data_IF_451325148643
#
_entry.id   IF_451325148643
#
_cell.length_a   1.000
_cell.length_b   1.000
_cell.length_c   1.000
_cell.angle_alpha   90.00
_cell.angle_beta   90.00
_cell.angle_gamma   90.00
#
_symmetry.space_group_name_H-M   'P 1'
#
loop_
_entity.id
_entity.type
_entity.pdbx_description
1 polymer ?
#
# COMPACT_ATOMS: atom_id res chain seq x y z
N UNK A 1 37.98 -51.39 -35.62
CA UNK A 1 36.76 -50.88 -35.23
C UNK A 1 36.19 -50.73 -33.35
N UNK A 2 36.80 -49.44 -32.99
CA UNK A 2 36.78 -50.10 -31.68
C UNK A 2 35.14 -49.09 -31.42
N UNK A 3 34.52 -50.06 -29.96
CA UNK A 3 33.33 -49.51 -29.17
C UNK A 3 33.68 -48.65 -28.32
N UNK A 4 32.62 -47.57 -28.88
CA UNK A 4 32.90 -46.35 -27.92
C UNK A 4 31.78 -46.71 -26.88
N UNK A 5 31.87 -46.58 -24.92
CA UNK A 5 31.79 -46.54 -24.37
C UNK A 5 31.20 -45.09 -24.36
N UNK A 6 29.51 -45.51 -24.16
CA UNK A 6 28.69 -44.28 -24.01
C UNK A 6 28.59 -43.90 -22.14
N UNK A 7 29.23 -43.16 -21.72
CA UNK A 7 28.94 -42.88 -20.55
C UNK A 7 27.45 -41.96 -20.18
N UNK A 8 26.99 -42.98 -19.96
CA UNK A 8 25.30 -42.07 -19.48
C UNK A 8 25.61 -41.27 -18.42
N UNK A 9 25.43 -39.94 -18.02
CA UNK A 9 25.41 -38.84 -16.94
C UNK A 9 24.18 -39.84 -15.83
N UNK A 10 25.49 -39.48 -14.33
CA UNK A 10 24.73 -40.22 -13.84
C UNK A 10 23.30 -39.25 -13.14
N UNK A 11 22.04 -40.47 -12.98
CA UNK A 11 21.26 -39.97 -12.63
C UNK A 11 20.40 -39.24 -11.55
N UNK A 12 20.09 -38.15 -11.46
CA UNK A 12 20.26 -37.83 -10.14
C UNK A 12 19.24 -38.72 -9.50
N UNK A 13 19.63 -38.85 -8.04
CA UNK A 13 19.18 -39.62 -7.30
C UNK A 13 17.61 -38.31 -7.01
N UNK A 14 16.93 -39.03 -6.88
CA UNK A 14 15.50 -38.62 -6.43
C UNK A 14 15.16 -39.30 -4.97
N UNK A 15 15.56 -37.80 -3.88
CA UNK A 15 15.43 -38.38 -2.64
C UNK A 15 13.72 -38.97 -2.21
N UNK A 16 13.92 -40.05 -2.24
CA UNK A 16 12.15 -40.65 -1.76
C UNK A 16 12.40 -40.53 -0.26
N UNK A 17 12.14 -39.43 -0.15
CA UNK A 17 11.83 -39.21 1.71
C UNK A 17 10.65 -40.17 1.68
N UNK A 18 10.90 -40.91 2.49
CA UNK A 18 9.18 -41.63 2.71
C UNK A 18 8.21 -40.75 3.45
N UNK A 19 6.98 -40.69 3.52
CA UNK A 19 5.87 -39.95 3.93
C UNK A 19 5.85 -40.55 5.35
N UNK A 20 6.18 -39.22 6.15
CA UNK A 20 6.04 -39.82 7.44
C UNK A 20 4.59 -40.29 8.40
N UNK A 21 4.58 -41.34 8.88
CA UNK A 21 3.43 -42.29 9.30
C UNK A 21 2.28 -41.48 9.63
N UNK A 22 1.46 -41.98 9.41
CA UNK A 22 0.29 -40.95 10.04
C UNK A 22 -0.02 -41.32 11.28
N UNK A 23 -0.42 -40.00 12.28
CA UNK A 23 -0.46 -39.81 13.36
C UNK A 23 -1.53 -40.04 13.72
N UNK A 24 -1.55 -41.25 14.74
CA UNK A 24 -2.35 -41.29 15.85
C UNK A 24 -3.26 -40.83 16.67
N UNK A 25 -4.61 -41.25 16.97
CA UNK A 25 -5.96 -39.80 17.47
C UNK A 25 -5.50 -39.55 18.68
N UNK A 26 -4.31 -39.86 19.31
CA UNK A 26 -3.87 -39.51 20.62
C UNK A 26 -3.13 -38.02 20.04
N UNK A 27 -2.16 -38.26 19.20
CA UNK A 27 -1.65 -37.60 18.80
C UNK A 27 -1.80 -36.19 17.95
N UNK A 28 -3.37 -36.56 17.32
CA UNK A 28 -3.98 -35.27 17.01
C UNK A 28 -5.00 -34.24 17.62
N UNK A 29 -5.41 -34.79 19.11
CA UNK A 29 -5.84 -34.91 19.91
C UNK A 29 -5.12 -33.46 20.41
N UNK A 30 -3.93 -34.05 21.10
CA UNK A 30 -2.50 -33.42 21.61
C UNK A 30 -2.33 -31.84 21.18
N UNK A 31 -1.84 -32.12 19.86
CA UNK A 31 -2.11 -30.93 19.26
C UNK A 31 -2.97 -29.97 18.47
N UNK A 32 -3.99 -30.63 18.55
CA UNK A 32 -5.41 -29.72 18.74
C UNK A 32 -5.70 -28.78 19.78
N UNK A 33 -5.27 -29.56 21.04
CA UNK A 33 -5.12 -28.97 22.04
C UNK A 33 -4.23 -28.04 22.14
N UNK A 34 -2.57 -27.83 22.22
CA UNK A 34 -1.48 -27.50 22.61
C UNK A 34 -1.53 -26.08 21.05
N UNK A 35 -2.67 -26.68 19.91
CA UNK A 35 -2.77 -25.40 18.96
C UNK A 35 -4.26 -24.42 19.54
N UNK A 36 -5.16 -25.12 20.09
CA UNK A 36 -6.15 -24.06 21.38
C UNK A 36 -5.71 -23.14 22.25
N UNK A 37 -4.50 -23.70 23.14
CA UNK A 37 -3.76 -23.30 24.03
C UNK A 37 -3.43 -21.74 23.86
N UNK A 38 -2.55 -22.11 22.44
CA UNK A 38 -1.40 -21.03 21.47
C UNK A 38 -2.41 -20.23 21.24
N UNK A 39 -3.67 -20.40 20.55
CA UNK A 39 -4.44 -19.35 19.99
C UNK A 39 -5.40 -18.47 21.19
N UNK A 40 -5.23 -19.28 22.12
CA UNK A 40 -5.59 -18.48 23.47
C UNK A 40 -3.98 -17.28 23.28
N UNK A 41 -3.43 -17.50 23.52
CA UNK A 41 -1.86 -17.05 24.15
C UNK A 41 -1.62 -15.61 22.87
N UNK A 42 -2.16 -15.82 21.82
CA UNK A 42 -2.05 -15.15 20.58
C UNK A 42 -3.21 -14.25 21.02
N UNK A 43 -4.49 -14.92 21.14
CA UNK A 43 -5.85 -13.43 21.51
C UNK A 43 -5.81 -12.55 22.08
N UNK A 44 -4.71 -13.13 23.62
CA UNK A 44 -4.61 -12.47 24.59
C UNK A 44 -3.57 -11.24 24.40
N UNK A 45 -2.44 -11.60 23.65
CA UNK A 45 -1.72 -10.46 23.11
C UNK A 45 -2.07 -9.58 22.01
N UNK A 46 -3.30 -10.26 21.70
CA UNK A 46 -3.39 -8.98 21.04
C UNK A 46 -4.52 -7.80 21.48
N UNK A 47 -5.14 -8.57 22.36
CA UNK A 47 -6.01 -7.71 23.19
C UNK A 47 -4.85 -6.93 24.27
N UNK A 48 -4.26 -7.05 24.59
CA UNK A 48 -3.01 -6.33 25.14
C UNK A 48 -2.42 -5.28 24.48
N UNK A 49 -2.11 -5.58 23.27
CA UNK A 49 -1.63 -4.87 22.21
C UNK A 49 -2.57 -3.79 22.06
N UNK A 50 -3.83 -4.17 21.59
CA UNK A 50 -5.18 -3.15 21.27
C UNK A 50 -5.11 -2.09 22.44
N UNK A 51 -5.44 -2.79 23.86
CA UNK A 51 -5.40 -1.89 24.78
C UNK A 51 -4.65 -0.76 24.98
N UNK A 52 -3.26 -1.38 24.64
CA UNK A 52 -1.63 -0.55 24.41
C UNK A 52 -1.88 0.84 23.67
N UNK A 53 -2.51 0.11 22.52
CA UNK A 53 -2.33 1.34 20.95
C UNK A 53 -3.76 2.78 21.03
N UNK A 54 -4.84 1.81 21.85
CA UNK A 54 -5.91 2.56 22.12
C UNK A 54 -5.23 3.75 22.85
N UNK A 55 -4.72 3.84 24.21
CA UNK A 55 -4.31 4.17 25.46
C UNK A 55 -3.39 5.48 25.19
N UNK A 56 -2.16 4.64 24.15
CA UNK A 56 -1.32 5.82 23.36
C UNK A 56 -2.11 6.81 22.40
N UNK A 57 -2.78 6.51 21.59
CA UNK A 57 -3.96 7.02 20.71
C UNK A 57 -4.36 8.31 21.65
N UNK A 58 -4.95 8.11 22.72
CA UNK A 58 -5.25 8.79 23.77
C UNK A 58 -4.81 9.58 24.58
N UNK A 59 -3.30 9.33 24.51
CA UNK A 59 -2.55 9.90 25.33
C UNK A 59 -1.59 11.38 24.06
N UNK A 60 -1.51 10.74 23.24
CA UNK A 60 -0.91 11.59 21.93
C UNK A 60 -2.42 12.88 21.14
N UNK A 61 -3.58 12.21 21.77
CA UNK A 61 -4.73 13.30 21.45
C UNK A 61 -4.89 14.39 22.67
N UNK A 62 -4.39 13.98 23.85
CA UNK A 62 -4.42 14.92 25.00
C UNK A 62 -3.00 16.38 24.49
N UNK A 63 -1.88 15.34 24.36
CA UNK A 63 -0.77 16.26 23.99
C UNK A 63 -0.88 17.30 22.41
N UNK A 64 -1.92 16.62 21.67
CA UNK A 64 -1.64 17.48 20.37
C UNK A 64 -2.84 17.94 19.90
N UNK A 65 -3.53 17.75 20.84
CA UNK A 65 -5.24 18.78 20.68
C UNK A 65 -6.30 18.05 19.58
N UNK A 66 -6.11 16.63 19.13
CA UNK A 66 -6.42 15.96 17.68
C UNK A 66 -7.18 14.63 18.39
N UNK A 67 -8.31 14.63 17.44
CA UNK A 67 -9.13 13.24 17.92
C UNK A 67 -8.19 12.10 18.33
N UNK A 68 -8.59 11.02 18.82
CA UNK A 68 -7.44 9.85 19.31
C UNK A 68 -7.63 9.16 17.67
N UNK A 69 -8.70 8.97 17.21
CA UNK A 69 -9.07 8.64 16.02
C UNK A 69 -7.96 9.27 14.86
N UNK A 70 -7.98 10.09 14.81
CA UNK A 70 -6.64 10.75 13.54
C UNK A 70 -5.10 9.79 14.19
N UNK A 71 -4.82 9.66 15.44
CA UNK A 71 -3.78 9.17 15.25
C UNK A 71 -4.00 7.48 14.92
N UNK A 72 -4.71 6.73 15.26
CA UNK A 72 -5.20 5.25 14.80
C UNK A 72 -5.05 5.13 13.25
N UNK A 73 -5.83 6.37 12.84
CA UNK A 73 -6.01 6.45 11.18
C UNK A 73 -4.72 6.07 10.61
N UNK A 74 -3.71 6.96 10.96
CA UNK A 74 -2.09 8.05 10.77
C UNK A 74 -1.26 6.04 11.28
N UNK A 75 -1.45 5.46 12.22
CA UNK A 75 -0.69 4.44 12.68
C UNK A 75 -1.18 3.28 11.55
N UNK A 76 -2.74 3.52 11.10
CA UNK A 76 -2.76 2.02 10.59
C UNK A 76 -2.81 2.34 8.86
N UNK A 77 -2.70 3.50 8.31
CA UNK A 77 -2.15 4.10 7.04
C UNK A 77 -0.93 3.86 6.73
N UNK A 78 0.12 4.46 7.99
CA UNK A 78 1.46 4.01 7.30
C UNK A 78 1.39 2.36 7.57
N UNK A 79 0.74 1.72 8.66
CA UNK A 79 1.20 0.46 8.55
C UNK A 79 0.75 -0.40 7.35
N UNK A 80 -0.05 -0.03 6.63
CA UNK A 80 -0.89 -0.24 5.20
C UNK A 80 0.48 -0.15 3.90
N UNK A 81 1.40 1.06 4.57
CA UNK A 81 2.47 1.58 3.42
C UNK A 81 3.48 0.75 4.00
N UNK A 82 3.84 0.40 5.26
CA UNK A 82 5.28 -0.51 5.47
C UNK A 82 4.85 -2.04 5.22
N UNK A 83 3.51 -2.93 5.04
CA UNK A 83 3.02 -3.84 4.33
C UNK A 83 2.95 -4.06 2.81
N UNK A 84 2.31 -2.87 2.45
CA UNK A 84 2.18 -2.56 1.05
C UNK A 84 3.25 -1.61 0.71
N UNK A 85 4.15 -1.92 0.60
CA UNK A 85 5.71 -1.38 0.30
C UNK A 85 5.58 -1.36 -1.34
N UNK A 86 4.18 0.24 -1.78
CA UNK A 86 3.95 0.00 -3.78
C UNK A 86 5.94 0.16 -4.20
N UNK A 87 6.00 -1.38 -4.22
CA UNK A 87 7.57 -0.61 -5.39
C UNK A 87 7.11 -1.40 -6.89
N UNK A 88 5.91 -1.77 -6.84
CA UNK A 88 4.94 -1.42 -8.01
C UNK A 88 3.98 -1.04 -8.38
N UNK A 89 4.31 0.36 -9.47
CA UNK A 89 3.40 1.18 -10.19
C UNK A 89 2.59 0.39 -11.09
N UNK A 90 1.35 0.23 -10.91
CA UNK A 90 -0.16 -0.37 -11.20
C UNK A 90 0.07 0.51 -12.93
N UNK A 91 0.58 -0.52 -14.07
CA UNK A 91 0.62 0.20 -15.52
C UNK A 91 -0.54 1.15 -15.80
N UNK A 92 -1.81 0.06 -15.33
CA UNK A 92 -2.56 0.98 -15.75
C UNK A 92 -3.09 2.49 -15.04
N UNK A 93 -2.64 2.75 -13.90
CA UNK A 93 -2.64 3.92 -13.50
C UNK A 93 -1.50 5.15 -14.11
N UNK A 94 -0.50 4.56 -14.35
CA UNK A 94 0.60 5.39 -14.86
C UNK A 94 0.08 5.56 -16.12
N UNK A 95 -0.50 4.85 -17.17
CA UNK A 95 -1.07 5.01 -18.04
C UNK A 95 -2.66 5.96 -18.34
N UNK A 96 -3.87 6.43 -16.86
CA UNK A 96 -4.17 7.00 -16.82
C UNK A 96 -3.45 7.86 -16.22
N UNK A 97 -2.59 8.33 -15.53
CA UNK A 97 -2.03 9.76 -15.07
C UNK A 97 -1.32 10.33 -16.60
N UNK A 98 -0.63 9.48 -17.38
CA UNK A 98 -0.32 10.08 -19.10
C UNK A 98 -1.05 10.77 -19.49
N UNK A 99 -2.49 10.03 -19.99
CA UNK A 99 -3.51 10.65 -20.46
C UNK A 99 -4.52 11.91 -19.88
N UNK A 100 -4.23 11.83 -18.27
CA UNK A 100 -4.80 12.86 -17.89
C UNK A 100 -3.50 14.19 -18.30
N UNK A 101 -2.68 14.03 -18.02
CA UNK A 101 -1.73 15.01 -18.42
C UNK A 101 -1.72 15.63 -19.85
N UNK A 102 -1.96 14.41 -20.96
CA UNK A 102 -2.27 15.16 -22.23
C UNK A 102 -2.89 15.94 -22.55
N UNK A 103 -4.60 15.45 -21.72
CA UNK A 103 -5.43 15.85 -22.19
C UNK A 103 -5.73 17.41 -20.94
N UNK A 104 -4.88 17.43 -20.03
CA UNK A 104 -4.73 18.90 -19.76
C UNK A 104 -3.77 19.76 -20.49
N UNK A 105 -2.80 19.29 -21.00
CA UNK A 105 -1.78 20.17 -21.83
C UNK A 105 -2.76 20.33 -23.10
N UNK A 106 -3.61 19.49 -23.64
CA UNK A 106 -4.57 20.05 -24.92
C UNK A 106 -6.07 21.18 -24.41
N UNK A 107 -5.88 21.44 -23.32
CA UNK A 107 -6.49 22.77 -22.27
C UNK A 107 -7.88 22.11 -21.77
N UNK A 108 -7.97 20.70 -21.60
CA UNK A 108 -8.96 19.83 -21.47
C UNK A 108 -8.90 19.48 -19.43
N UNK A 109 -10.13 19.31 -19.06
CA UNK A 109 -9.85 19.61 -17.59
C UNK A 109 -10.66 17.78 -17.39
N UNK A 110 -9.87 16.81 -17.45
CA UNK A 110 -10.59 15.53 -17.41
C UNK A 110 -10.99 14.92 -16.19
N UNK A 111 -12.17 14.45 -15.90
CA UNK A 111 -13.15 14.03 -14.94
C UNK A 111 -12.59 12.72 -14.78
N UNK A 112 -13.01 11.98 -13.95
CA UNK A 112 -12.64 11.00 -13.22
C UNK A 112 -13.35 9.42 -14.11
N UNK A 113 -14.46 10.16 -14.65
CA UNK A 113 -15.24 9.67 -15.21
C UNK A 113 -15.06 8.93 -17.22
N UNK A 114 -14.27 10.75 -17.30
CA UNK A 114 -13.98 10.13 -18.60
C UNK A 114 -12.34 9.61 -18.56
N UNK A 115 -11.47 9.46 -17.74
CA UNK A 115 -10.34 8.97 -17.59
C UNK A 115 -10.34 7.36 -17.44
N UNK A 116 -11.60 6.65 -16.92
CA UNK A 116 -12.36 5.82 -16.87
C UNK A 116 -13.07 5.00 -17.77
N UNK A 117 -13.10 5.81 -18.85
CA UNK A 117 -14.33 5.46 -20.73
C UNK A 117 -13.71 4.58 -21.25
N UNK A 118 -15.01 3.49 -21.62
CA UNK A 118 -14.64 2.34 -22.36
C UNK A 118 -13.27 2.83 -23.35
N UNK A 119 -13.19 4.00 -24.09
CA UNK A 119 -12.38 4.33 -24.61
C UNK A 119 -10.98 4.54 -24.86
N UNK A 120 -10.36 5.04 -22.95
CA UNK A 120 -8.97 4.56 -22.82
C UNK A 120 -8.65 3.47 -22.29
N UNK A 121 -9.61 2.51 -21.93
CA UNK A 121 -9.43 1.24 -21.51
C UNK A 121 -9.54 0.09 -22.31
N UNK A 122 -10.20 0.93 -23.73
CA UNK A 122 -9.39 -0.37 -24.75
C UNK A 122 -8.26 0.25 -25.31
N UNK A 123 -7.81 1.61 -25.40
CA UNK A 123 -6.19 1.70 -25.77
C UNK A 123 -5.33 1.18 -24.69
N UNK A 124 -5.65 1.27 -23.65
CA UNK A 124 -4.77 0.60 -22.66
C UNK A 124 -4.86 -1.24 -23.02
N UNK A 125 -5.86 -1.64 -23.41
CA UNK A 125 -5.51 -3.22 -23.82
C UNK A 125 -5.09 -3.37 -25.04
N UNK A 126 -4.90 -2.47 -25.78
CA UNK A 126 -4.64 -2.51 -26.97
C UNK A 126 -2.52 -1.73 -26.96
N UNK A 127 -2.33 -1.46 -25.81
CA UNK A 127 -0.82 -1.58 -25.99
C UNK A 127 0.14 -2.63 -25.38
N UNK A 128 1.03 -2.32 -26.35
CA UNK A 128 1.77 -2.92 -26.85
C UNK A 128 2.83 -3.57 -25.33
N UNK A 129 3.61 -4.38 -24.93
CA UNK A 129 4.84 -4.59 -23.45
C UNK A 129 5.36 -3.83 -23.22
N UNK A 130 6.27 -3.03 -24.61
CA UNK A 130 7.18 -1.89 -24.55
C UNK A 130 6.28 -0.99 -24.16
N UNK A 131 5.56 -0.41 -24.68
CA UNK A 131 4.91 0.86 -24.46
C UNK A 131 4.31 1.04 -23.08
N UNK A 132 3.79 0.07 -22.72
CA UNK A 132 3.30 -0.12 -21.08
C UNK A 132 4.80 -0.14 -20.09
N UNK A 133 5.88 -0.58 -20.14
CA UNK A 133 6.89 -0.21 -19.78
C UNK A 133 7.69 0.72 -19.54
N UNK A 134 7.27 1.82 -20.72
CA UNK A 134 8.55 3.13 -20.72
C UNK A 134 7.42 3.94 -20.70
N UNK A 135 5.70 3.71 -20.13
CA UNK A 135 4.58 4.19 -19.22
C UNK A 135 5.20 4.53 -18.01
N UNK A 136 5.66 3.05 -17.13
CA UNK A 136 5.76 2.87 -16.38
C UNK A 136 7.03 3.41 -15.96
N UNK A 137 7.91 3.58 -16.63
CA UNK A 137 9.40 3.95 -16.43
C UNK A 137 9.24 6.12 -16.14
N UNK A 138 8.65 6.57 -17.03
CA UNK A 138 8.00 7.91 -16.96
C UNK A 138 7.59 8.26 -15.99
N UNK A 139 6.39 7.06 -15.26
CA UNK A 139 5.78 7.99 -14.23
C UNK A 139 6.08 7.51 -13.04
N UNK A 140 7.43 6.63 -12.72
CA UNK A 140 8.26 6.38 -11.92
C UNK A 140 9.73 7.97 -11.51
N UNK A 141 9.86 8.13 -12.55
CA UNK A 141 10.52 9.27 -12.43
C UNK A 141 10.09 10.66 -12.40
N UNK A 142 8.33 10.93 -12.92
CA UNK A 142 7.77 12.11 -12.85
C UNK A 142 7.29 12.54 -11.02
N UNK A 143 7.46 10.94 -10.60
CA UNK A 143 7.33 10.81 -9.16
C UNK A 143 8.27 11.30 -8.33
N UNK A 144 9.28 11.81 -8.46
CA UNK A 144 10.48 12.17 -7.78
C UNK A 144 10.38 14.40 -7.56
N UNK A 145 9.79 14.57 -8.53
CA UNK A 145 9.47 16.06 -8.57
C UNK A 145 8.91 16.65 -6.88
N UNK A 146 8.68 17.35 -6.12
CA UNK A 146 7.91 17.92 -4.86
C UNK A 146 6.98 18.97 -5.50
N UNK A 147 6.40 18.77 -6.64
CA UNK A 147 5.19 19.32 -7.20
C UNK A 147 4.05 18.59 -8.15
N UNK A 148 3.43 17.66 -8.41
CA UNK A 148 3.00 17.11 -8.68
C UNK A 148 1.66 17.60 -9.29
N UNK A 149 1.32 18.39 -10.21
CA UNK A 149 -0.29 18.98 -10.17
C UNK A 149 -0.95 18.17 -10.56
N UNK A 150 -2.04 18.53 -9.60
CA UNK A 150 -3.41 17.29 -9.64
C UNK A 150 -3.89 17.68 -10.85
N UNK A 151 -3.76 16.29 -11.63
CA UNK A 151 -4.48 16.76 -13.09
C UNK A 151 -5.97 16.49 -13.32
N UNK A 152 -7.06 16.17 -12.06
CA UNK A 152 -8.47 16.14 -11.86
C UNK A 152 -8.27 17.79 -10.93
N UNK A 153 -9.64 17.91 -11.70
CA UNK A 153 -10.32 19.27 -11.20
C UNK A 153 -10.62 19.10 -9.55
N UNK A 154 -11.22 17.90 -9.10
CA UNK A 154 -11.45 18.15 -7.61
C UNK A 154 -9.82 17.61 -6.76
N UNK A 155 -9.19 16.82 -7.83
CA UNK A 155 -8.07 17.19 -6.68
C UNK A 155 -7.38 18.75 -6.56
N UNK A 156 -7.10 19.39 -7.53
CA UNK A 156 -7.01 20.85 -7.22
C UNK A 156 -7.88 21.49 -6.36
N UNK A 157 -9.18 21.30 -6.16
CA UNK A 157 -9.90 22.09 -5.11
C UNK A 157 -9.29 20.85 -3.91
N UNK A 158 -9.32 19.89 -3.96
CA UNK A 158 -8.79 19.40 -2.71
C UNK A 158 -7.49 20.01 -2.11
N UNK A 159 -6.47 20.58 -3.11
CA UNK A 159 -5.25 20.86 -2.41
C UNK A 159 -5.51 22.38 -1.86
N UNK A 160 -6.43 23.18 -2.62
CA UNK A 160 -6.77 24.79 -2.45
C UNK A 160 -7.77 24.66 -0.91
N UNK A 161 -8.55 23.48 -0.42
CA UNK A 161 -9.18 23.47 0.50
C UNK A 161 -8.47 22.79 1.46
N UNK A 162 -6.95 22.02 1.35
CA UNK A 162 -6.40 21.62 2.33
C UNK A 162 -5.12 23.09 2.60
N UNK A 163 -5.03 23.55 1.58
CA UNK A 163 -4.06 25.06 1.62
C UNK A 163 -5.27 25.89 2.83
N UNK A 164 -6.05 26.06 2.46
CA UNK A 164 -7.18 26.89 3.53
C UNK A 164 -6.65 26.85 4.75
N UNK A 165 -7.23 25.24 5.08
CA UNK A 165 -7.27 24.45 6.38
C UNK A 165 -6.21 24.90 7.01
N UNK A 166 -4.72 24.45 6.25
CA UNK A 166 -3.51 25.11 6.56
C UNK A 166 -3.19 26.01 7.39
N UNK A 167 -3.46 27.83 6.42
CA UNK A 167 -3.77 28.76 6.67
C UNK A 167 -4.79 29.44 8.00
N UNK A 168 -5.74 28.74 8.11
CA UNK A 168 -6.56 28.14 9.33
C UNK A 168 -6.26 28.29 10.35
N UNK A 169 -5.50 27.06 10.44
CA UNK A 169 -4.77 26.19 11.45
C UNK A 169 -3.93 26.97 11.86
N UNK A 170 -2.31 28.02 11.18
CA UNK A 170 -1.60 28.65 11.33
C UNK A 170 -2.04 30.17 12.33
N UNK A 171 -3.21 30.78 11.47
CA UNK A 171 -3.78 32.06 12.21
C UNK A 171 -4.75 31.78 13.63
N UNK A 172 -5.17 30.64 13.57
CA UNK A 172 -5.77 30.11 14.87
C UNK A 172 -4.77 29.83 16.11
N UNK A 173 -3.25 29.44 15.88
CA UNK A 173 -2.38 28.85 16.74
C UNK A 173 -1.80 30.24 17.30
N UNK A 174 -1.62 31.30 16.31
CA UNK A 174 -1.29 32.71 16.26
C UNK A 174 -1.87 33.46 17.40
N UNK A 175 -3.62 33.59 17.50
CA UNK A 175 -4.63 34.20 18.16
C UNK A 175 -4.83 33.61 19.55
N UNK A 176 -3.95 31.86 19.89
CA UNK A 176 -3.62 31.32 21.05
C UNK A 176 -2.95 31.95 21.87
N UNK A 177 -1.79 32.00 20.72
CA UNK A 177 -0.52 32.71 21.52
C UNK A 177 -0.68 34.15 21.89
N UNK A 178 -1.13 34.93 21.11
CA UNK A 178 -1.37 36.52 21.23
C UNK A 178 -2.50 36.47 22.78
N UNK A 179 -3.79 35.65 22.95
CA UNK A 179 -4.44 35.77 23.97
C UNK A 179 -3.61 35.11 25.75
N UNK A 180 -2.59 34.30 25.16
CA UNK A 180 -1.36 33.15 26.54
C UNK A 180 -0.23 34.49 27.16
N UNK A 181 -0.63 35.59 25.90
CA UNK A 181 0.89 36.66 26.50
C UNK A 181 -0.08 37.70 27.28
N UNK A 182 -0.98 37.69 27.61
CA UNK A 182 -1.93 39.00 28.25
C UNK A 182 -2.35 38.71 29.39
#
# INVERSE_FOLDING_TARGET
>A
MPLASILLPPSRLRNTVSKPAPRTQSQLKEKAEHNRIRQLEINEAVEEWKKTTLTMAANLSERFGKKPRHFLDLFFQNGAHLVHKHSKVNAYNAFLHMKAEELCDNGETPTLAMLHSEEFKNEYNNLEVYESEEIIARHMESGSAASIKRATAKGRVQDVASTFKAMQQMVSTLYLLVFMTY
#
